data_IF_435220984449
#
_entry.id   IF_435220984449
#
_cell.length_a   1.000
_cell.length_b   1.000
_cell.length_c   1.000
_cell.angle_alpha   90.00
_cell.angle_beta   90.00
_cell.angle_gamma   90.00
#
_symmetry.space_group_name_H-M   'P 1'
#
loop_
_entity.id
_entity.type
_entity.pdbx_description
1 polymer ?
#
# COMPACT_ATOMS: atom_id res chain seq x y z
N UNK A 1 -7.69 19.38 1.07
CA UNK A 1 -6.62 19.99 2.18
C UNK A 1 -5.93 18.72 2.16
N UNK A 2 -4.65 18.67 1.24
CA UNK A 2 -3.47 17.73 1.60
C UNK A 2 -3.03 18.02 2.93
N UNK A 3 -3.51 16.73 4.20
CA UNK A 3 -2.94 16.57 5.31
C UNK A 3 -1.40 15.89 4.41
N UNK A 4 -0.26 16.43 4.58
CA UNK A 4 0.76 16.04 4.44
C UNK A 4 1.70 15.16 5.63
N UNK A 5 1.45 13.72 5.09
CA UNK A 5 1.91 12.86 5.55
C UNK A 5 2.94 12.57 4.90
N UNK A 6 4.11 13.10 6.30
CA UNK A 6 5.45 12.61 6.33
C UNK A 6 5.49 11.84 7.19
N UNK A 7 7.06 11.09 7.22
CA UNK A 7 7.84 10.56 8.22
C UNK A 7 8.83 10.60 8.11
N UNK A 8 9.84 11.78 8.87
CA UNK A 8 11.23 11.85 8.54
C UNK A 8 11.25 12.93 7.33
N UNK A 9 12.02 12.66 6.44
CA UNK A 9 12.29 13.19 5.09
C UNK A 9 11.56 12.95 4.19
N UNK A 10 10.31 11.74 3.97
CA UNK A 10 9.35 11.43 3.75
C UNK A 10 8.49 11.67 3.27
N UNK A 11 7.72 12.10 2.15
CA UNK A 11 6.47 12.57 1.65
C UNK A 11 5.70 11.02 1.29
N UNK A 12 3.90 11.26 1.67
CA UNK A 12 3.50 9.98 1.27
C UNK A 12 2.06 11.22 1.06
N UNK A 13 1.34 10.24 0.00
CA UNK A 13 0.14 11.14 -0.96
C UNK A 13 -0.81 9.72 -0.80
N UNK A 14 -2.39 10.22 -0.23
CA UNK A 14 -3.25 9.30 -0.92
C UNK A 14 -4.02 9.35 -2.23
N UNK A 15 -3.68 8.57 -2.73
CA UNK A 15 -4.30 8.00 -4.45
C UNK A 15 -5.83 7.81 -4.75
N UNK A 16 -6.58 8.38 -4.10
CA UNK A 16 -8.33 7.61 -4.96
C UNK A 16 -8.52 7.97 -6.36
N UNK A 17 -9.04 6.73 -6.87
CA UNK A 17 -9.34 6.75 -8.12
C UNK A 17 -10.45 5.29 -7.90
N UNK A 18 -11.25 5.33 -9.20
CA UNK A 18 -12.42 4.65 -9.45
C UNK A 18 -11.69 3.48 -9.43
N UNK A 19 -10.67 2.83 -10.11
CA UNK A 19 -10.27 1.48 -10.17
C UNK A 19 -8.81 1.89 -9.42
N UNK A 20 -8.06 0.10 -9.31
CA UNK A 20 -6.41 0.05 -8.56
C UNK A 20 -5.61 0.65 -9.71
N UNK A 21 -5.96 -0.03 -11.08
CA UNK A 21 -5.31 0.43 -12.15
C UNK A 21 -4.56 1.65 -12.63
N UNK A 22 -5.75 2.91 -12.30
CA UNK A 22 -5.77 4.08 -12.58
C UNK A 22 -5.12 4.80 -10.90
N UNK A 23 -5.67 3.92 -9.87
CA UNK A 23 -4.75 4.68 -8.73
C UNK A 23 -3.29 4.40 -9.12
N UNK A 24 -2.96 3.22 -9.64
CA UNK A 24 -1.26 2.82 -9.75
C UNK A 24 -0.88 4.00 -10.44
N UNK A 25 -1.43 4.07 -11.82
CA UNK A 25 -1.01 5.35 -13.00
C UNK A 25 -0.53 6.50 -11.97
N UNK A 26 -1.71 7.27 -11.29
CA UNK A 26 -1.74 7.88 -11.08
C UNK A 26 -0.63 8.50 -9.89
N UNK A 27 -0.37 7.63 -9.34
CA UNK A 27 0.86 6.90 -8.23
C UNK A 27 2.53 7.53 -8.73
N UNK A 28 2.56 6.41 -9.86
CA UNK A 28 3.24 6.65 -10.48
C UNK A 28 3.76 7.94 -11.74
N UNK A 29 2.63 8.60 -11.96
CA UNK A 29 2.96 9.88 -12.74
C UNK A 29 2.98 10.94 -12.09
N UNK A 30 2.99 11.00 -10.40
CA UNK A 30 3.27 11.84 -9.69
C UNK A 30 4.27 11.49 -8.79
N UNK A 31 5.54 10.85 -9.44
CA UNK A 31 6.52 10.80 -8.77
C UNK A 31 6.83 9.36 -7.90
N UNK A 32 5.64 9.52 -7.04
CA UNK A 32 5.34 8.13 -5.93
C UNK A 32 5.37 7.45 -6.36
N UNK A 33 6.22 6.16 -5.55
CA UNK A 33 6.22 4.66 -5.21
C UNK A 33 4.72 3.90 -4.46
N UNK A 34 4.24 2.84 -4.97
CA UNK A 34 3.24 2.46 -3.88
C UNK A 34 3.72 1.60 -2.84
N UNK A 35 2.92 1.57 -1.41
CA UNK A 35 3.28 1.21 -0.24
C UNK A 35 2.99 -0.29 -0.47
N UNK A 36 3.75 -1.31 -0.21
CA UNK A 36 3.42 -2.46 0.58
C UNK A 36 3.03 -2.59 2.05
N UNK A 37 2.28 -3.30 2.83
CA UNK A 37 1.73 -3.33 4.15
C UNK A 37 2.71 -2.99 5.60
N UNK A 38 3.89 -3.34 5.24
CA UNK A 38 4.86 -2.60 5.94
C UNK A 38 5.18 -1.20 6.19
N UNK A 39 5.21 -0.57 5.27
CA UNK A 39 5.61 0.61 5.25
C UNK A 39 4.35 1.29 5.74
N UNK A 40 3.03 0.87 4.85
CA UNK A 40 1.57 1.38 4.71
C UNK A 40 1.41 1.20 6.70
N UNK A 41 1.72 0.40 7.47
CA UNK A 41 1.66 0.02 8.69
C UNK A 41 2.26 1.12 10.20
N UNK A 42 3.48 1.15 8.88
CA UNK A 42 4.15 2.48 9.50
C UNK A 42 3.61 3.60 9.28
N UNK A 43 3.31 4.10 8.49
CA UNK A 43 2.24 5.33 8.12
C UNK A 43 1.31 5.43 9.00
N UNK A 44 0.51 4.53 8.93
CA UNK A 44 -0.59 4.62 9.83
C UNK A 44 -0.45 4.92 11.52
N UNK A 45 0.40 4.06 12.01
CA UNK A 45 1.12 4.46 12.88
C UNK A 45 1.49 5.73 13.68
N UNK A 46 2.20 6.70 12.30
CA UNK A 46 2.35 7.75 12.34
C UNK A 46 1.60 9.17 12.16
N UNK A 47 0.54 8.47 11.49
CA UNK A 47 -0.69 9.20 11.39
C UNK A 47 -2.10 8.45 11.69
N UNK A 48 -2.50 8.60 12.98
CA UNK A 48 -3.42 7.62 13.74
C UNK A 48 -4.59 8.04 13.02
N UNK A 49 -5.29 9.47 12.39
CA UNK A 49 -6.24 10.03 11.20
C UNK A 49 -6.62 8.40 10.26
N UNK A 50 -5.58 7.80 9.92
CA UNK A 50 -5.66 7.12 8.88
C UNK A 50 -6.02 5.79 8.99
N UNK A 51 -6.58 5.18 10.72
CA UNK A 51 -6.89 4.45 11.27
C UNK A 51 -8.39 4.64 11.46
N UNK A 52 -9.29 5.64 10.52
CA UNK A 52 -10.92 5.41 10.60
C UNK A 52 -11.01 5.25 9.35
N UNK A 53 -9.91 5.40 8.38
CA UNK A 53 -10.51 4.61 6.78
C UNK A 53 -10.08 3.44 5.91
N UNK A 54 -10.37 2.60 5.27
CA UNK A 54 -9.87 1.55 4.65
C UNK A 54 -8.73 1.97 3.73
N UNK A 55 -7.68 1.09 3.77
CA UNK A 55 -6.58 1.96 2.62
C UNK A 55 -6.15 -0.30 1.45
N UNK A 56 -5.88 0.23 0.87
CA UNK A 56 -5.22 -0.85 0.18
C UNK A 56 -3.78 -0.37 -0.36
N UNK A 57 -2.64 -1.50 -0.64
CA UNK A 57 -1.45 -1.68 -0.73
C UNK A 57 -1.14 -2.65 -1.69
N UNK A 58 0.38 -2.87 -2.40
CA UNK A 58 0.63 -3.45 -3.34
C UNK A 58 0.94 -4.77 -2.99
N UNK A 59 0.88 -5.20 -1.41
CA UNK A 59 1.15 -6.37 -1.10
C UNK A 59 0.14 -7.56 -1.65
N UNK A 60 0.61 -8.30 -1.79
CA UNK A 60 -0.70 -9.55 -1.86
C UNK A 60 -0.13 -10.82 -1.52
N UNK A 61 -1.61 -11.71 -1.08
CA UNK A 61 -1.73 -12.63 -1.08
C UNK A 61 -1.77 -13.87 -1.82
N UNK A 62 -1.17 -14.46 -1.97
CA UNK A 62 -1.40 -15.88 -3.10
C UNK A 62 -1.16 -17.07 -2.64
N UNK A 63 -1.84 -17.88 -2.88
CA UNK A 63 -2.29 -19.10 -2.36
C UNK A 63 -1.62 -20.37 -3.37
N UNK A 64 -1.33 -21.53 -3.44
CA UNK A 64 -0.92 -22.09 -4.84
C UNK A 64 -0.27 -23.71 -3.74
N UNK A 65 0.37 -24.62 -4.79
CA UNK A 65 1.45 -25.50 -4.10
C UNK A 65 3.12 -25.63 -4.61
N UNK A 66 3.56 -26.21 -3.87
CA UNK A 66 5.37 -26.40 -3.93
C UNK A 66 5.26 -27.53 -4.70
N UNK A 67 6.56 -27.40 -5.33
CA UNK A 67 7.08 -28.88 -6.46
C UNK A 67 6.80 -30.09 -5.26
N UNK A 68 6.78 -30.02 -4.64
CA UNK A 68 6.53 -31.19 -3.98
C UNK A 68 5.44 -31.51 -3.91
N UNK A 69 3.91 -30.79 -4.05
CA UNK A 69 2.40 -31.18 -4.02
C UNK A 69 1.95 -30.07 -2.63
N UNK A 70 2.85 -29.95 -1.73
CA UNK A 70 2.39 -29.27 -0.50
C UNK A 70 1.30 -27.80 -0.60
N UNK A 71 0.41 -27.86 -0.30
CA UNK A 71 -0.31 -26.48 -0.57
C UNK A 71 0.01 -25.17 0.52
N UNK A 72 0.48 -24.09 0.21
CA UNK A 72 0.47 -22.80 0.85
C UNK A 72 0.08 -21.81 0.64
N UNK A 73 0.26 -20.75 1.54
CA UNK A 73 0.12 -19.25 1.18
C UNK A 73 1.25 -18.54 1.29
N UNK A 74 1.56 -17.50 0.63
CA UNK A 74 2.27 -16.20 0.51
C UNK A 74 1.67 -15.17 0.70
N UNK A 75 2.54 -14.57 1.83
CA UNK A 75 2.15 -12.91 1.81
C UNK A 75 3.21 -12.27 0.85
N UNK A 76 3.57 -11.24 0.07
CA UNK A 76 4.57 -10.59 -0.79
C UNK A 76 4.48 -9.57 -0.74
#
# INVERSE_FOLDING_TARGET
MSQDLMIGEKEYEIFRKESIVETLRACEKAGYSPLFMPEFVQLRIAHPGLFKDWGQTMSIRASGRTSAGSALEIYA
#
